data_IF_724418522226
#
_entry.id   IF_724418522226
#
_cell.length_a   1.000
_cell.length_b   1.000
_cell.length_c   1.000
_cell.angle_alpha   90.00
_cell.angle_beta   90.00
_cell.angle_gamma   90.00
#
_symmetry.space_group_name_H-M   'P 1'
#
loop_
_entity.id
_entity.type
_entity.pdbx_description
1 polymer ?
#
# COMPACT_ATOMS: atom_id res chain seq x y z
N UNK A 1 2.45 0.12 -9.69
CA UNK A 1 0.86 -1.07 -10.16
C UNK A 1 0.19 -0.33 -9.36
N UNK A 2 -1.33 -0.19 -9.97
CA UNK A 2 -1.92 0.66 -9.25
C UNK A 2 -3.41 -0.48 -9.21
N UNK A 3 -3.97 -0.43 -8.13
CA UNK A 3 -5.47 -1.38 -8.32
C UNK A 3 -6.22 -0.38 -7.38
N UNK A 4 -7.86 -1.28 -7.92
CA UNK A 4 -8.73 -0.38 -7.30
C UNK A 4 -9.44 -1.56 -7.11
N UNK A 5 -10.30 -1.44 -5.51
CA UNK A 5 -10.66 -2.44 -5.49
C UNK A 5 -12.50 -2.07 -4.93
N UNK A 6 -13.73 -3.33 -5.22
CA UNK A 6 -14.54 -2.90 -5.28
C UNK A 6 -15.94 -1.89 -3.87
N UNK A 7 -14.83 -1.71 -2.80
CA UNK A 7 -14.85 -1.33 -1.45
C UNK A 7 -14.26 0.05 -1.07
N UNK A 8 -13.98 0.62 -2.18
CA UNK A 8 -13.56 2.53 -2.36
C UNK A 8 -11.96 2.37 -1.96
N UNK A 9 -11.71 1.28 -1.39
CA UNK A 9 -10.07 0.50 -1.66
C UNK A 9 -9.21 1.03 -2.32
N UNK A 10 -8.08 2.17 -2.78
CA UNK A 10 -7.19 2.20 -3.62
C UNK A 10 -5.90 1.93 -2.97
N UNK A 11 -4.98 1.22 -4.09
CA UNK A 11 -3.19 1.20 -3.46
C UNK A 11 -2.99 0.95 -4.56
N UNK A 12 -1.49 2.68 -4.93
CA UNK A 12 -1.16 2.88 -5.67
C UNK A 12 -0.04 2.65 -5.28
N UNK A 13 1.61 1.67 -6.31
CA UNK A 13 2.87 1.62 -5.94
C UNK A 13 3.37 1.71 -6.95
N UNK A 14 4.63 2.77 -7.09
CA UNK A 14 5.02 3.46 -8.56
C UNK A 14 6.53 4.16 -8.02
N UNK A 15 7.14 3.17 -6.80
CA UNK A 15 8.02 3.93 -5.94
C UNK A 15 7.44 4.41 -4.79
N UNK A 16 6.28 5.64 -4.38
CA UNK A 16 6.02 5.58 -3.25
C UNK A 16 5.06 4.83 -2.76
N UNK A 17 4.39 4.42 -1.76
CA UNK A 17 3.35 3.88 -1.70
C UNK A 17 2.40 4.35 -1.21
N UNK A 18 1.34 4.49 -2.02
CA UNK A 18 0.12 5.27 -1.51
C UNK A 18 -1.56 4.22 -1.29
N UNK A 19 -2.13 4.56 -0.14
CA UNK A 19 -3.13 3.78 0.11
C UNK A 19 -4.27 5.20 0.40
N UNK A 20 -5.21 4.83 -0.60
CA UNK A 20 -6.65 5.85 0.13
C UNK A 20 -7.51 4.60 -0.01
N UNK A 21 -8.80 5.04 1.31
CA UNK A 21 -10.16 4.50 0.67
C UNK A 21 -10.72 5.69 1.91
N UNK A 22 -11.70 6.29 0.51
CA UNK A 22 -12.61 7.25 1.40
C UNK A 22 -12.00 8.38 2.16
N UNK A 23 -12.80 8.95 3.50
CA UNK A 23 -11.73 10.12 4.33
C UNK A 23 -11.21 8.83 5.26
N UNK A 24 -11.77 7.89 5.91
CA UNK A 24 -11.15 7.09 6.13
C UNK A 24 -9.61 6.64 6.68
N UNK A 25 -9.05 5.99 5.37
CA UNK A 25 -7.81 5.80 5.04
C UNK A 25 -7.17 6.64 4.21
N UNK A 26 -5.86 7.20 4.39
CA UNK A 26 -4.96 7.94 3.84
C UNK A 26 -3.32 7.59 4.22
N UNK A 27 -2.82 6.87 3.57
CA UNK A 27 -1.68 6.71 4.27
C UNK A 27 -0.77 7.01 2.70
N UNK A 28 0.48 7.71 3.05
CA UNK A 28 1.27 7.77 1.69
C UNK A 28 2.69 7.44 2.64
N UNK A 29 3.62 6.95 2.13
CA UNK A 29 4.99 6.18 2.43
C UNK A 29 5.99 6.48 0.96
N UNK A 30 7.06 7.35 1.05
CA UNK A 30 8.30 7.05 0.41
C UNK A 30 8.83 6.31 0.32
N UNK A 31 9.28 5.85 -0.95
CA UNK A 31 10.00 4.37 -1.49
C UNK A 31 11.21 4.18 -0.37
N UNK A 32 11.70 5.32 0.09
CA UNK A 32 13.00 5.40 0.71
C UNK A 32 12.94 4.47 2.43
N UNK A 33 11.49 5.26 2.68
CA UNK A 33 10.94 4.67 4.16
C UNK A 33 10.15 3.83 4.20
N UNK A 34 10.03 3.08 3.45
CA UNK A 34 9.34 1.57 3.15
C UNK A 34 10.38 0.75 3.77
N UNK A 35 9.54 -0.06 4.69
CA UNK A 35 10.29 -0.68 5.13
C UNK A 35 10.81 -2.66 4.10
N UNK A 36 11.79 -2.62 4.36
CA UNK A 36 12.45 -3.87 3.30
C UNK A 36 11.44 -4.74 3.90
N UNK A 37 10.91 -5.64 4.63
CA UNK A 37 9.92 -6.34 4.67
C UNK A 37 8.31 -5.78 3.35
N UNK A 38 7.62 -4.75 3.66
CA UNK A 38 7.01 -4.31 3.06
C UNK A 38 7.65 -4.16 1.90
N UNK A 39 8.88 -4.13 1.56
CA UNK A 39 8.76 -3.75 0.32
C UNK A 39 9.55 -5.16 -0.76
N UNK A 40 9.31 -6.00 0.16
CA UNK A 40 9.74 -7.85 -0.01
C UNK A 40 8.14 -7.99 -0.64
N UNK A 41 6.91 -7.73 0.20
CA UNK A 41 6.01 -8.11 -0.18
C UNK A 41 5.27 -7.35 -1.30
N UNK A 42 5.52 -6.09 -1.33
CA UNK A 42 5.29 -5.37 -2.67
C UNK A 42 5.97 -5.75 -4.34
N UNK A 43 7.36 -6.00 -4.13
CA UNK A 43 7.92 -6.31 -5.03
C UNK A 43 7.53 -7.79 -5.38
N UNK A 44 7.09 -8.60 -4.32
CA UNK A 44 6.39 -9.65 -5.15
C UNK A 44 5.36 -9.83 -5.79
N UNK A 45 3.98 -8.56 -4.69
CA UNK A 45 2.89 -8.54 -6.02
C UNK A 45 3.00 -7.91 -6.80
N UNK A 46 3.70 -7.36 -7.36
CA UNK A 46 4.50 -6.53 -8.72
C UNK A 46 4.86 -7.78 -9.49
N UNK A 47 5.79 -8.29 -8.84
CA UNK A 47 5.77 -9.38 -9.79
C UNK A 47 4.66 -10.48 -10.43
N UNK A 48 4.64 -11.31 -9.99
CA UNK A 48 2.80 -11.71 -9.44
C UNK A 48 1.33 -10.93 -10.41
N UNK A 49 1.52 -9.67 -10.71
CA UNK A 49 0.90 -8.78 -11.07
C UNK A 49 -0.94 -9.05 -10.52
N UNK A 50 -0.54 -9.22 -9.08
CA UNK A 50 -1.60 -9.49 -7.82
C UNK A 50 -2.18 -8.79 -7.34
N UNK A 51 -3.40 -8.23 -7.56
CA UNK A 51 -3.88 -6.80 -6.62
C UNK A 51 -4.58 -7.77 -5.32
N UNK A 52 -4.56 -8.96 -5.16
CA UNK A 52 -4.75 -9.64 -3.91
C UNK A 52 -3.61 -9.64 -2.73
N UNK A 53 -2.76 -9.75 -3.36
CA UNK A 53 -1.13 -9.64 -2.89
C UNK A 53 -1.13 -7.88 -1.98
N UNK A 54 -1.37 -6.88 -3.15
CA UNK A 54 -1.02 -5.70 -3.20
C UNK A 54 -2.13 -5.54 -1.82
N UNK A 55 -3.76 -5.89 -1.50
CA UNK A 55 -4.61 -5.60 -0.83
C UNK A 55 -4.01 -5.91 0.63
N UNK A 56 -3.52 -6.98 0.72
CA UNK A 56 -2.97 -7.73 2.14
C UNK A 56 -1.73 -6.47 2.55
N UNK A 57 -0.99 -6.75 1.67
CA UNK A 57 -0.12 -5.39 1.84
C UNK A 57 -0.35 -3.87 2.28
N UNK A 58 -1.60 -3.68 1.48
CA UNK A 58 -2.23 -1.92 2.35
C UNK A 58 -2.37 -2.86 3.40
N UNK A 59 -3.03 -3.54 4.24
CA UNK A 59 -3.85 -3.92 5.19
C UNK A 59 -2.66 -4.23 6.49
N UNK A 60 -1.73 -4.95 6.30
CA UNK A 60 -0.08 -4.79 6.93
C UNK A 60 -0.03 -3.63 7.07
N UNK A 61 0.36 -2.56 6.22
CA UNK A 61 0.89 -1.27 6.20
C UNK A 61 -0.13 -0.47 6.68
N UNK A 62 -1.16 -0.42 7.10
CA UNK A 62 -2.37 0.30 7.43
C UNK A 62 -2.88 -0.25 8.93
N UNK A 63 -2.43 -0.98 9.29
CA UNK A 63 -2.17 -1.85 10.63
C UNK A 63 -1.50 -1.35 11.06
N UNK A 64 0.49 -1.64 10.61
CA UNK A 64 1.47 -1.27 11.44
C UNK A 64 1.67 0.63 11.35
N UNK A 65 1.37 1.28 10.77
CA UNK A 65 1.67 2.50 10.76
C UNK A 65 0.36 3.47 10.65
N UNK A 66 -0.76 2.90 10.67
CA UNK A 66 -2.09 3.49 11.32
C UNK A 66 -2.71 3.73 10.08
N UNK A 67 -4.14 4.17 10.06
CA UNK A 67 -5.06 4.48 9.00
C UNK A 67 -4.69 5.93 8.01
N UNK A 68 -4.04 6.82 8.74
CA UNK A 68 -3.27 8.14 8.55
C UNK A 68 -2.24 8.54 8.46
N UNK A 69 -1.27 7.62 8.18
CA UNK A 69 0.18 7.43 7.86
C UNK A 69 0.54 8.72 6.95
N UNK A 70 1.84 9.61 7.56
CA UNK A 70 2.29 10.54 6.04
C UNK A 70 3.98 10.39 6.94
N UNK A 71 4.53 9.53 5.73
CA UNK A 71 6.09 9.14 5.93
C UNK A 71 6.94 9.80 5.07
N UNK A 72 7.70 10.35 4.99
CA UNK A 72 8.61 11.51 4.03
C UNK A 72 9.83 10.86 3.65
#
# INVERSE_FOLDING_TARGET
>A
MKCEYSDGLKVNYSGPLQITKGTDVNVFIKEASIPDSVKSDLDMALYKNSCGDLRDVADTVTKTFGNRACIH
#
